data_IF_119575458163
#
_entry.id   IF_119575458163
#
_cell.length_a   1.000
_cell.length_b   1.000
_cell.length_c   1.000
_cell.angle_alpha   90.00
_cell.angle_beta   90.00
_cell.angle_gamma   90.00
#
_symmetry.space_group_name_H-M   'P 1'
#
loop_
_entity.id
_entity.type
_entity.pdbx_description
1 polymer ?
#
# COMPACT_ATOMS: atom_id res chain seq x y z
N UNK A 1 9.77 7.29 -19.65
CA UNK A 1 10.76 8.26 -19.31
C UNK A 1 9.69 9.72 -18.80
N UNK A 2 9.96 9.63 -17.49
CA UNK A 2 9.62 10.92 -16.64
C UNK A 2 10.95 12.10 -16.73
N UNK A 3 10.99 12.92 -17.85
CA UNK A 3 11.83 13.78 -17.85
C UNK A 3 11.25 15.14 -17.34
N UNK A 4 11.29 15.82 -16.16
CA UNK A 4 11.21 16.92 -16.05
C UNK A 4 9.95 17.11 -14.45
N UNK A 5 9.69 16.05 -13.82
CA UNK A 5 9.21 16.46 -12.67
C UNK A 5 10.24 15.97 -11.33
N UNK A 6 10.34 17.28 -10.14
CA UNK A 6 10.83 17.33 -9.65
C UNK A 6 10.21 16.61 -8.35
N UNK A 7 10.87 15.36 -8.38
CA UNK A 7 10.92 14.13 -7.73
C UNK A 7 11.32 14.99 -6.33
N UNK A 8 10.29 14.21 -5.20
CA UNK A 8 10.99 15.32 -3.83
C UNK A 8 12.24 14.14 -3.15
N UNK A 9 13.00 14.87 -2.94
CA UNK A 9 14.40 14.75 -2.33
C UNK A 9 13.88 13.97 -0.91
N UNK A 10 14.91 13.35 -0.24
CA UNK A 10 14.63 12.79 1.07
C UNK A 10 14.78 13.76 1.75
N UNK A 11 13.52 14.14 2.52
CA UNK A 11 13.49 14.92 4.19
C UNK A 11 12.33 15.69 3.40
N UNK A 12 11.44 15.26 2.15
CA UNK A 12 10.48 16.17 2.14
C UNK A 12 9.52 15.17 1.86
N UNK A 13 9.29 14.12 2.52
CA UNK A 13 8.27 13.29 3.06
C UNK A 13 8.30 12.91 4.05
N UNK A 14 6.89 13.00 5.49
CA UNK A 14 6.77 12.92 6.52
C UNK A 14 7.74 11.15 6.59
N UNK A 15 7.41 10.58 6.22
CA UNK A 15 8.27 9.17 6.48
C UNK A 15 9.75 8.98 6.10
N UNK A 16 9.98 10.27 5.57
CA UNK A 16 11.85 10.49 5.91
C UNK A 16 12.31 11.13 7.09
N UNK A 17 11.37 12.19 7.59
CA UNK A 17 11.62 12.31 9.20
C UNK A 17 11.15 11.07 9.63
N UNK A 18 10.25 10.46 9.14
CA UNK A 18 10.71 9.49 10.86
C UNK A 18 11.25 7.85 10.82
N UNK A 19 12.00 7.67 9.60
CA UNK A 19 13.07 7.27 9.07
C UNK A 19 14.28 7.40 9.82
N UNK A 20 14.54 9.27 9.87
CA UNK A 20 15.62 10.05 10.80
C UNK A 20 15.78 9.61 12.15
N UNK A 21 14.27 9.46 12.62
CA UNK A 21 14.27 9.55 14.26
C UNK A 21 14.13 7.95 14.91
N UNK A 22 13.73 7.02 13.96
CA UNK A 22 13.49 5.56 13.78
C UNK A 22 14.32 4.73 13.81
N UNK A 23 15.57 5.13 12.83
CA UNK A 23 16.97 4.40 12.23
C UNK A 23 17.76 3.73 13.36
N UNK A 24 18.32 2.68 12.80
CA UNK A 24 19.23 2.03 14.08
C UNK A 24 20.17 1.73 12.91
N UNK A 25 20.71 2.69 13.07
CA UNK A 25 22.56 1.87 12.15
C UNK A 25 23.48 1.40 12.99
N UNK A 26 23.02 0.92 14.20
CA UNK A 26 24.03 -0.25 14.61
C UNK A 26 23.50 -1.94 15.04
N UNK A 27 21.87 -1.50 13.97
CA UNK A 27 20.96 -3.12 14.27
C UNK A 27 21.96 -3.82 13.22
N UNK A 28 21.53 -5.15 13.20
CA UNK A 28 22.31 -6.51 12.65
C UNK A 28 21.04 -6.82 11.28
N UNK A 29 20.51 -6.11 11.23
CA UNK A 29 19.19 -6.38 10.34
C UNK A 29 19.80 -5.78 8.72
N UNK A 30 19.38 -6.49 8.15
CA UNK A 30 19.72 -5.58 6.56
C UNK A 30 18.45 -4.35 6.72
N UNK A 31 19.25 -3.63 5.19
CA UNK A 31 18.64 -2.21 5.19
C UNK A 31 16.75 -2.40 5.17
N UNK A 32 16.86 -3.65 4.45
CA UNK A 32 15.63 -3.61 3.86
C UNK A 32 14.20 -4.25 4.77
N UNK A 33 14.88 -5.25 5.05
CA UNK A 33 14.32 -5.43 7.04
C UNK A 33 13.88 -4.33 8.08
N UNK A 34 15.12 -3.14 7.98
CA UNK A 34 14.52 -2.55 9.21
C UNK A 34 13.38 -1.60 8.29
N UNK A 35 13.69 -1.10 6.80
CA UNK A 35 12.60 -0.50 5.74
C UNK A 35 11.33 -1.36 6.81
N UNK A 36 11.47 -2.28 6.35
CA UNK A 36 9.73 -3.11 6.62
C UNK A 36 9.59 -3.06 8.02
N UNK A 37 10.39 -2.71 9.03
CA UNK A 37 9.94 -2.54 10.37
C UNK A 37 9.22 -1.14 10.78
N UNK A 38 10.22 -0.53 9.82
CA UNK A 38 9.63 1.21 10.49
C UNK A 38 8.57 1.41 9.27
N UNK A 39 8.24 0.71 8.25
CA UNK A 39 6.92 0.98 7.40
C UNK A 39 5.51 0.40 8.50
N UNK A 40 5.88 -0.92 8.71
CA UNK A 40 4.85 -1.23 9.70
C UNK A 40 4.50 -0.55 11.30
N UNK A 41 5.41 0.43 11.48
CA UNK A 41 5.48 1.32 12.76
C UNK A 41 4.37 2.68 12.64
N UNK A 42 4.69 2.47 11.14
CA UNK A 42 4.25 3.94 10.60
C UNK A 42 3.17 3.54 10.28
N UNK A 43 2.80 2.66 9.67
CA UNK A 43 1.20 2.23 9.46
C UNK A 43 0.35 2.10 11.04
N UNK A 44 0.98 1.64 12.14
CA UNK A 44 0.13 1.18 13.45
C UNK A 44 0.17 3.27 14.19
N UNK A 45 1.16 3.96 13.56
CA UNK A 45 0.46 5.31 14.44
C UNK A 45 -0.25 5.73 13.94
N UNK A 46 -1.35 5.61 12.70
CA UNK A 46 -2.36 5.99 12.61
C UNK A 46 -2.56 7.46 12.16
N UNK A 47 -3.34 7.75 11.52
CA UNK A 47 -4.10 9.09 11.28
C UNK A 47 -3.01 10.25 11.88
N UNK A 48 -3.18 10.70 13.20
CA UNK A 48 -3.04 11.41 14.01
C UNK A 48 -1.37 11.06 14.82
N UNK A 49 -1.24 9.77 14.91
CA UNK A 49 0.55 9.23 15.22
C UNK A 49 1.36 9.96 14.13
N UNK A 50 1.08 10.16 12.88
CA UNK A 50 2.05 10.73 12.19
C UNK A 50 1.90 12.27 11.95
N UNK A 51 0.64 12.63 12.53
CA UNK A 51 1.35 14.17 12.30
C UNK A 51 2.74 15.10 12.85
N UNK A 52 2.88 14.49 14.03
CA UNK A 52 4.09 15.25 14.62
C UNK A 52 5.01 15.09 13.51
N UNK A 53 5.41 14.51 12.45
CA UNK A 53 6.01 14.19 11.12
C UNK A 53 5.78 14.95 9.93
N UNK A 54 4.71 14.83 9.64
CA UNK A 54 3.92 15.45 8.56
C UNK A 54 3.98 16.88 8.99
N UNK A 55 3.96 17.38 9.92
CA UNK A 55 4.02 19.25 10.77
C UNK A 55 5.25 19.54 10.62
N UNK A 56 6.16 18.83 11.19
CA UNK A 56 7.90 19.10 11.29
C UNK A 56 8.00 19.09 9.50
N UNK A 57 7.68 18.25 8.67
CA UNK A 57 7.94 18.28 6.84
C UNK A 57 7.30 19.84 6.39
N UNK A 58 6.57 20.24 7.00
CA UNK A 58 5.58 21.49 6.22
C UNK A 58 6.26 22.54 7.22
N UNK A 59 6.51 22.63 7.96
CA UNK A 59 7.08 23.60 8.87
C UNK A 59 8.83 23.96 8.50
N UNK A 60 9.48 22.54 8.29
CA UNK A 60 10.93 22.40 7.47
C UNK A 60 11.05 21.52 6.88
N UNK A 61 10.35 21.64 5.29
CA UNK A 61 10.71 20.58 4.29
C UNK A 61 12.45 20.03 4.16
N UNK A 62 13.25 20.88 4.18
CA UNK A 62 14.85 21.03 4.30
C UNK A 62 15.22 20.01 5.54
N UNK A 63 16.45 19.00 5.48
CA UNK A 63 17.01 18.21 6.85
C UNK A 63 18.16 19.06 6.52
N UNK A 64 18.82 20.16 7.57
CA UNK A 64 19.79 20.39 7.53
C UNK A 64 21.03 18.97 8.04
N UNK A 65 20.57 18.63 8.43
CA UNK A 65 21.60 17.85 9.39
C UNK A 65 21.30 16.19 9.37
N UNK A 66 21.56 15.30 8.63
CA UNK A 66 20.98 13.40 8.59
C UNK A 66 22.32 13.01 9.22
N UNK A 67 22.30 12.29 10.32
CA UNK A 67 23.06 11.37 10.89
C UNK A 67 23.92 10.22 10.45
N UNK A 68 25.29 10.49 10.65
CA UNK A 68 25.91 9.19 9.92
C UNK A 68 25.46 7.76 9.99
N UNK A 69 25.13 7.41 9.00
CA UNK A 69 24.31 5.96 8.81
C UNK A 69 22.74 5.78 8.23
N UNK A 70 22.54 6.82 8.56
CA UNK A 70 20.90 6.69 8.04
C UNK A 70 20.80 6.66 6.84
N UNK A 71 20.41 5.69 5.47
CA UNK A 71 20.32 5.66 4.47
C UNK A 71 18.81 6.42 3.81
N UNK A 72 19.03 7.09 2.84
CA UNK A 72 18.22 8.31 2.43
C UNK A 72 17.69 7.87 1.00
N UNK A 73 17.99 6.20 0.61
CA UNK A 73 17.43 5.84 -0.55
C UNK A 73 16.71 4.64 -0.56
N UNK A 74 15.99 4.75 1.18
CA UNK A 74 14.72 3.63 1.36
C UNK A 74 13.68 3.84 0.33
N UNK A 75 13.67 4.89 -0.37
CA UNK A 75 12.51 4.53 -1.17
C UNK A 75 13.05 5.00 -2.46
N UNK A 76 12.77 4.27 -3.28
CA UNK A 76 13.43 4.44 -5.25
C UNK A 76 12.98 5.60 -5.56
N UNK A 77 13.46 5.92 -6.86
CA UNK A 77 12.85 7.39 -7.34
C UNK A 77 11.68 7.49 -8.00
N UNK A 78 11.11 5.99 -8.58
CA UNK A 78 9.68 5.36 -8.94
C UNK A 78 8.66 5.81 -7.39
N UNK A 79 9.10 4.91 -6.29
CA UNK A 79 8.50 4.95 -4.93
C UNK A 79 8.01 6.75 -4.20
N UNK A 80 8.91 7.30 -4.83
CA UNK A 80 9.18 8.82 -4.35
C UNK A 80 8.41 9.42 -5.23
N UNK A 81 8.18 9.03 -6.48
CA UNK A 81 6.72 9.92 -7.40
C UNK A 81 5.83 9.47 -6.96
N UNK A 82 5.61 8.27 -6.59
CA UNK A 82 4.18 7.37 -6.35
C UNK A 82 3.80 8.04 -4.97
N UNK A 83 4.82 8.45 -4.38
CA UNK A 83 3.87 9.55 -2.76
C UNK A 83 3.42 10.67 -2.73
N UNK A 84 3.48 11.44 -3.84
CA UNK A 84 3.20 12.61 -4.41
C UNK A 84 2.14 12.45 -5.15
N UNK A 85 1.14 11.06 -5.28
CA UNK A 85 0.10 10.64 -5.97
C UNK A 85 -1.08 10.04 -4.90
N UNK A 86 -1.80 10.75 -4.24
CA UNK A 86 -3.38 10.24 -3.64
C UNK A 86 -3.82 9.33 -4.37
N UNK A 87 -3.26 8.06 -4.37
CA UNK A 87 -4.22 6.78 -4.93
C UNK A 87 -4.84 5.85 -3.94
N UNK A 88 -6.18 5.44 -4.04
CA UNK A 88 -6.31 4.96 -2.84
C UNK A 88 -7.34 4.13 -3.05
N UNK A 89 -6.69 3.53 -4.48
CA UNK A 89 -6.87 2.21 -4.93
C UNK A 89 -5.59 0.91 -5.10
N UNK A 90 -5.28 -0.11 -4.98
CA UNK A 90 -4.03 -1.21 -4.60
C UNK A 90 -4.54 -2.10 -5.46
N UNK A 91 -3.88 -2.45 -6.40
CA UNK A 91 -3.83 -4.00 -6.80
C UNK A 91 -2.92 -5.26 -6.50
N UNK A 92 -2.98 -5.78 -5.67
CA UNK A 92 -2.05 -6.77 -4.91
C UNK A 92 -2.00 -8.21 -5.21
N UNK A 93 -1.29 -9.07 -6.24
CA UNK A 93 -0.84 -10.19 -6.12
C UNK A 93 -0.42 -10.86 -5.57
N UNK A 94 -1.32 -12.48 -4.95
CA UNK A 94 -0.70 -13.09 -3.74
C UNK A 94 -0.52 -14.29 -4.01
N UNK A 95 -0.88 -14.71 -5.48
CA UNK A 95 -0.70 -16.08 -5.70
C UNK A 95 -0.04 -16.00 -6.86
N UNK A 96 1.21 -17.09 -6.60
CA UNK A 96 2.26 -17.46 -7.48
C UNK A 96 2.54 -18.92 -8.10
N UNK A 97 1.71 -19.64 -7.22
CA UNK A 97 2.00 -21.29 -7.80
C UNK A 97 2.51 -21.62 -6.34
N UNK A 98 2.32 -23.07 -6.43
CA UNK A 98 3.28 -23.36 -5.03
C UNK A 98 4.51 -23.17 -5.22
N UNK A 99 5.23 -23.31 -4.60
CA UNK A 99 6.76 -22.36 -4.92
C UNK A 99 7.60 -23.49 -5.04
N UNK A 100 7.55 -24.23 -4.55
CA UNK A 100 7.98 -26.32 -5.19
C UNK A 100 7.84 -26.60 -6.08
N UNK A 101 6.75 -25.82 -6.92
CA UNK A 101 6.32 -27.08 -8.23
C UNK A 101 6.44 -25.58 -9.52
N UNK A 102 7.18 -26.16 -10.51
CA UNK A 102 7.47 -25.00 -11.18
C UNK A 102 6.11 -25.01 -12.42
N UNK A 103 5.23 -26.28 -12.49
CA UNK A 103 3.86 -26.52 -13.70
C UNK A 103 3.40 -25.41 -12.83
N UNK A 104 2.83 -25.71 -11.28
CA UNK A 104 2.23 -24.88 -10.46
C UNK A 104 2.44 -23.36 -10.60
N UNK A 105 3.49 -22.74 -10.93
CA UNK A 105 4.03 -21.32 -10.96
C UNK A 105 3.35 -21.42 -12.32
N UNK A 106 3.80 -21.50 -13.76
CA UNK A 106 3.64 -21.90 -15.09
C UNK A 106 2.39 -21.56 -15.33
N UNK A 107 1.33 -22.28 -14.52
CA UNK A 107 -0.26 -22.12 -14.65
C UNK A 107 -0.58 -20.89 -13.63
N UNK A 108 -0.24 -20.88 -12.61
CA UNK A 108 -0.57 -19.34 -11.46
C UNK A 108 -0.28 -18.05 -12.68
N UNK A 109 1.11 -18.45 -13.18
CA UNK A 109 1.40 -16.60 -13.82
C UNK A 109 0.56 -16.62 -15.43
N UNK A 110 -0.25 -18.20 -16.16
CA UNK A 110 -1.08 -17.84 -17.00
C UNK A 110 -2.14 -17.67 -16.58
N UNK A 111 -3.05 -18.15 -15.52
CA UNK A 111 -4.18 -17.57 -14.89
C UNK A 111 -4.26 -16.02 -14.90
N UNK A 112 -3.17 -15.50 -14.21
CA UNK A 112 -2.99 -13.94 -13.55
C UNK A 112 -3.18 -13.22 -14.77
N UNK A 113 -2.09 -13.67 -15.67
CA UNK A 113 -2.56 -12.97 -17.21
C UNK A 113 -3.66 -12.86 -17.87
N UNK A 114 -4.38 -13.96 -17.46
CA UNK A 114 -6.03 -14.10 -17.93
C UNK A 114 -6.62 -13.01 -17.15
N UNK A 115 -6.55 -12.84 -15.65
CA UNK A 115 -7.17 -12.22 -15.05
C UNK A 115 -7.04 -10.79 -15.33
N UNK A 116 -5.71 -10.30 -15.52
CA UNK A 116 -5.34 -9.17 -15.90
C UNK A 116 -6.07 -8.23 -16.81
N UNK A 117 -5.98 -8.81 -18.08
CA UNK A 117 -6.89 -8.01 -18.83
C UNK A 117 -7.99 -7.69 -18.61
N UNK A 118 -9.28 -8.52 -18.12
CA UNK A 118 -10.78 -7.60 -17.54
C UNK A 118 -10.31 -6.67 -16.82
N UNK A 119 -9.37 -6.93 -15.62
CA UNK A 119 -9.86 -6.09 -14.70
C UNK A 119 -8.63 -4.66 -14.99
N UNK A 120 -7.43 -4.91 -15.38
CA UNK A 120 -6.91 -3.84 -15.88
C UNK A 120 -6.53 -2.94 -16.84
N UNK A 121 -7.29 -3.64 -17.72
CA UNK A 121 -6.96 -3.54 -19.54
C UNK A 121 -8.84 -3.43 -20.09
N UNK A 122 -9.69 -3.51 -19.08
CA UNK A 122 -11.07 -3.73 -19.68
C UNK A 122 -11.35 -4.91 -20.90
N UNK A 123 -10.33 -5.63 -21.37
CA UNK A 123 -10.41 -6.30 -22.42
C UNK A 123 -9.74 -5.91 -23.33
N UNK A 124 -8.99 -4.47 -23.46
CA UNK A 124 -8.48 -4.03 -24.74
C UNK A 124 -6.77 -3.65 -24.31
N UNK A 125 -5.99 -4.52 -25.35
CA UNK A 125 -5.02 -4.55 -25.31
C UNK A 125 -4.57 -2.84 -25.16
N UNK A 126 -3.49 -2.78 -24.35
CA UNK A 126 -2.77 -1.56 -24.03
C UNK A 126 -3.90 -0.11 -23.33
N UNK A 127 -4.49 -0.80 -22.97
CA UNK A 127 -5.59 -0.15 -22.31
C UNK A 127 -5.39 0.06 -20.78
N UNK A 128 -5.21 1.13 -20.33
CA UNK A 128 -4.76 0.61 -18.40
C UNK A 128 -5.91 1.40 -18.06
N UNK A 129 -6.56 1.19 -17.33
CA UNK A 129 -7.64 1.61 -16.04
C UNK A 129 -7.46 2.63 -15.54
N UNK A 130 -7.87 4.12 -15.32
CA UNK A 130 -7.93 4.91 -14.64
C UNK A 130 -7.54 5.23 -13.31
N UNK A 131 -8.39 4.36 -12.89
CA UNK A 131 -9.27 3.74 -11.73
C UNK A 131 -8.02 3.16 -10.55
N UNK A 132 -7.51 2.39 -11.27
CA UNK A 132 -6.51 1.70 -10.72
C UNK A 132 -5.16 1.91 -11.05
N UNK A 133 -4.33 3.11 -11.00
CA UNK A 133 -3.16 3.05 -11.84
C UNK A 133 -1.76 1.94 -11.79
N UNK A 134 -0.94 1.68 -12.81
CA UNK A 134 -0.31 1.58 -12.78
C UNK A 134 1.15 1.20 -11.56
N UNK A 135 1.12 2.10 -11.28
CA UNK A 135 1.90 2.27 -10.04
C UNK A 135 1.46 1.64 -8.83
N UNK A 136 0.29 1.17 -8.82
CA UNK A 136 -0.18 0.70 -7.65
C UNK A 136 -1.26 -0.73 -7.67
N UNK A 137 -0.23 -1.54 -8.78
CA UNK A 137 0.26 -2.60 -9.24
C UNK A 137 1.38 -3.25 -8.54
N UNK A 138 0.74 -4.29 -7.41
CA UNK A 138 1.80 -5.03 -6.73
C UNK A 138 2.19 -6.41 -7.75
N UNK A 139 3.36 -7.17 -8.09
CA UNK A 139 3.01 -8.14 -8.61
C UNK A 139 4.59 -9.29 -8.64
N UNK A 140 5.31 -8.33 -7.80
CA UNK A 140 6.43 -8.98 -7.42
C UNK A 140 6.31 -10.08 -6.70
N UNK A 141 7.40 -10.95 -7.41
CA UNK A 141 6.89 -12.56 -6.46
C UNK A 141 8.14 -12.68 -5.43
N UNK A 142 8.94 -11.78 -5.66
CA UNK A 142 10.29 -12.23 -4.70
C UNK A 142 10.05 -11.54 -3.18
N UNK A 143 9.39 -10.19 -3.12
CA UNK A 143 8.43 -9.59 -2.19
C UNK A 143 7.58 -10.47 -1.65
N UNK A 144 6.46 -10.22 -2.15
CA UNK A 144 5.33 -10.54 -2.16
C UNK A 144 4.91 -11.94 -1.77
N UNK A 145 5.64 -13.08 -2.11
CA UNK A 145 5.97 -14.38 -1.56
C UNK A 145 6.20 -14.63 -0.71
N UNK A 146 7.00 -13.87 -0.33
CA UNK A 146 7.79 -13.87 1.13
C UNK A 146 7.34 -13.52 2.44
N UNK A 147 6.32 -12.84 2.13
CA UNK A 147 5.22 -12.12 3.04
C UNK A 147 3.96 -13.00 3.12
N UNK A 148 3.53 -13.86 2.21
CA UNK A 148 2.29 -14.59 2.05
C UNK A 148 2.69 -16.11 3.07
N UNK A 149 4.18 -15.86 3.01
CA UNK A 149 4.51 -17.63 4.21
C UNK A 149 5.03 -16.87 5.13
N UNK A 150 5.17 -15.82 6.03
CA UNK A 150 5.17 -15.40 7.70
C UNK A 150 4.23 -15.46 7.97
N UNK A 151 3.32 -15.29 7.42
CA UNK A 151 1.87 -15.43 8.50
C UNK A 151 0.66 -16.22 7.85
N UNK A 152 -0.40 -15.83 8.85
CA UNK A 152 -1.53 -16.45 8.21
C UNK A 152 -2.67 -15.77 7.68
N UNK A 153 -1.95 -14.75 6.40
CA UNK A 153 -2.39 -14.37 5.64
C UNK A 153 -2.95 -14.85 4.66
N UNK A 154 -2.35 -15.45 3.84
CA UNK A 154 -2.87 -16.78 2.90
C UNK A 154 -3.18 -18.14 3.20
N UNK A 155 -4.00 -18.85 2.74
CA UNK A 155 -4.37 -20.35 3.37
C UNK A 155 -4.81 -20.99 1.84
N UNK A 156 -3.40 -21.70 1.63
CA UNK A 156 -4.21 -22.68 0.32
C UNK A 156 -3.66 -21.62 -0.72
N UNK A 157 -3.19 -20.62 -1.05
CA UNK A 157 -3.15 -18.92 -1.75
C UNK A 157 -4.62 -18.66 -2.13
N UNK A 158 -5.13 -18.61 -1.03
CA UNK A 158 -6.24 -17.93 -1.17
C UNK A 158 -6.23 -16.83 0.37
N UNK A 159 -6.41 -15.37 0.11
CA UNK A 159 -5.83 -14.31 1.11
C UNK A 159 -7.20 -14.28 1.90
N UNK A 160 -7.01 -14.34 3.53
CA UNK A 160 -7.84 -15.13 4.53
C UNK A 160 -8.33 -13.25 4.51
N UNK A 161 -8.14 -12.17 4.68
CA UNK A 161 -8.74 -11.22 4.70
C UNK A 161 -9.00 -10.90 6.06
N UNK A 162 -8.73 -10.93 7.32
CA UNK A 162 -8.97 -11.09 8.58
C UNK A 162 -8.99 -9.28 9.10
N UNK A 163 -10.27 -9.15 9.71
CA UNK A 163 -10.87 -8.02 10.14
C UNK A 163 -9.91 -7.37 11.21
N UNK A 164 -9.22 -6.25 11.35
CA UNK A 164 -8.62 -5.60 12.29
C UNK A 164 -7.09 -6.11 12.09
N UNK A 165 -6.94 -6.58 10.96
CA UNK A 165 -5.32 -7.27 10.86
C UNK A 165 -4.86 -6.19 9.79
N UNK A 166 -3.41 -6.45 9.88
CA UNK A 166 -2.76 -5.53 8.50
C UNK A 166 -1.74 -6.78 7.69
N UNK A 167 -2.47 -7.61 6.43
CA UNK A 167 -1.90 -8.13 5.66
C UNK A 167 -0.23 -7.99 5.64
N UNK A 168 0.58 -9.05 5.66
CA UNK A 168 2.29 -8.75 5.34
C UNK A 168 2.38 -8.20 4.02
N UNK A 169 1.07 -8.73 3.01
CA UNK A 169 1.01 -8.24 1.65
C UNK A 169 0.60 -6.89 1.28
N UNK A 170 0.20 -6.58 2.61
CA UNK A 170 -0.13 -4.70 2.25
C UNK A 170 1.01 -4.13 2.76
N UNK A 171 1.98 -4.60 3.92
CA UNK A 171 3.13 -3.82 4.21
C UNK A 171 4.00 -4.06 3.25
N UNK A 172 4.44 -5.32 2.40
CA UNK A 172 5.22 -5.17 0.98
C UNK A 172 4.48 -3.93 -0.12
N UNK A 173 2.81 -4.31 0.29
CA UNK A 173 3.12 -2.68 -1.32
C UNK A 173 3.50 -1.82 -0.51
N UNK A 174 2.74 -1.21 0.68
CA UNK A 174 3.41 0.32 1.65
C UNK A 174 4.90 0.25 1.43
N UNK A 175 5.44 -0.46 1.43
CA UNK A 175 6.67 -0.24 1.72
C UNK A 175 7.57 0.55 0.27
N UNK A 176 6.62 0.79 -0.64
CA UNK A 176 6.91 1.52 -1.98
C UNK A 176 6.31 2.51 -1.93
N UNK A 177 4.72 2.39 -1.03
CA UNK A 177 3.97 4.05 -0.78
C UNK A 177 3.98 4.55 0.61
N UNK A 178 4.57 4.43 1.55
CA UNK A 178 4.23 4.51 2.81
C UNK A 178 3.18 5.97 3.13
N UNK A 179 3.44 6.75 2.66
CA UNK A 179 2.05 8.06 2.22
C UNK A 179 0.99 7.95 1.69
N UNK A 180 0.58 7.05 1.53
CA UNK A 180 -0.85 6.73 0.92
C UNK A 180 -2.01 7.17 1.74
N UNK A 181 -2.29 6.89 3.14
CA UNK A 181 -3.22 7.35 3.47
C UNK A 181 -3.67 8.92 3.97
N UNK A 182 -2.51 9.61 4.52
CA UNK A 182 -3.38 11.22 4.92
C UNK A 182 -3.08 12.11 4.04
N UNK A 183 -2.17 11.70 2.46
CA UNK A 183 -1.47 12.89 1.66
C UNK A 183 -0.70 13.70 2.52
N UNK A 184 -0.43 14.93 1.40
CA UNK A 184 0.61 15.47 2.11
C UNK A 184 -0.08 17.44 2.04
N UNK A 185 -1.78 17.60 2.71
CA UNK A 185 -1.91 18.56 2.70
C UNK A 185 -1.45 18.99 4.02
N UNK A 186 -2.13 20.51 4.63
CA UNK A 186 -2.11 20.64 5.63
C UNK A 186 -3.20 21.48 6.05
N UNK A 187 -4.32 20.40 6.25
CA UNK A 187 -5.86 20.42 6.72
C UNK A 187 -6.30 20.64 7.91
N UNK A 188 -6.81 21.41 8.49
CA UNK A 188 -7.45 21.58 9.68
C UNK A 188 -7.51 20.47 10.91
N UNK A 189 -8.02 19.35 10.00
CA UNK A 189 -7.82 18.46 11.14
C UNK A 189 -6.50 18.13 11.67
N UNK A 190 -5.42 17.92 10.59
CA UNK A 190 -4.00 17.70 11.39
C UNK A 190 -3.90 18.46 12.99
N UNK A 191 -4.63 19.52 13.13
CA UNK A 191 -4.19 20.63 13.89
C UNK A 191 -5.56 20.44 15.14
N UNK A 192 -6.15 19.45 14.97
CA UNK A 192 -7.57 19.21 15.78
C UNK A 192 -6.67 19.03 17.18
N UNK A 193 -7.35 19.13 18.59
CA UNK A 193 -6.80 18.50 19.95
C UNK A 193 -8.00 17.89 20.52
N UNK A 194 -7.85 17.50 22.00
CA UNK A 194 -8.68 17.04 23.00
C UNK A 194 -10.17 16.32 22.66
N UNK A 195 -11.09 17.26 21.96
CA UNK A 195 -12.30 16.73 22.21
C UNK A 195 -12.55 16.10 20.14
N UNK A 196 -12.15 17.50 19.70
CA UNK A 196 -12.43 17.47 18.02
C UNK A 196 -11.37 16.09 17.76
N UNK A 197 -10.07 15.57 18.33
CA UNK A 197 -9.21 15.12 17.90
C UNK A 197 -9.94 13.41 17.71
N UNK A 198 -10.87 13.25 18.94
CA UNK A 198 -11.17 11.89 19.43
C UNK A 198 -12.27 11.87 18.40
N UNK A 199 -13.29 12.55 18.43
CA UNK A 199 -14.07 12.50 17.39
C UNK A 199 -14.00 11.97 15.94
N UNK A 200 -13.35 13.05 15.20
CA UNK A 200 -12.36 12.69 13.82
C UNK A 200 -11.63 11.38 13.95
N UNK A 201 -10.99 11.11 15.16
CA UNK A 201 -10.18 9.39 14.90
C UNK A 201 -11.06 8.48 15.21
N UNK A 202 -11.95 8.66 16.08
CA UNK A 202 -12.85 7.73 15.67
C UNK A 202 -14.33 6.98 14.63
N UNK A 203 -14.52 8.18 13.90
CA UNK A 203 -14.68 8.36 12.41
C UNK A 203 -13.66 7.69 11.51
N UNK A 204 -12.56 8.28 11.60
CA UNK A 204 -11.49 7.84 10.78
C UNK A 204 -11.09 6.21 10.84
N UNK A 205 -11.17 5.97 12.15
CA UNK A 205 -10.96 4.81 12.35
C UNK A 205 -11.93 3.37 11.68
N UNK A 206 -13.29 3.91 11.33
CA UNK A 206 -14.07 3.24 10.41
C UNK A 206 -14.51 3.32 9.29
N UNK A 207 -13.49 5.00 8.69
CA UNK A 207 -13.88 5.13 7.51
C UNK A 207 -12.72 4.34 6.57
N UNK A 208 -13.38 3.75 5.29
CA UNK A 208 -12.41 3.10 4.45
C UNK A 208 -11.25 4.43 4.08
N UNK A 209 -9.85 4.20 4.21
CA UNK A 209 -9.38 5.00 3.45
C UNK A 209 -8.28 4.54 2.26
N UNK A 210 -8.60 3.38 2.07
CA UNK A 210 -7.96 2.35 0.80
C UNK A 210 -8.58 1.40 0.35
N UNK A 211 -9.34 0.86 -0.63
CA UNK A 211 -9.54 -0.14 -1.86
C UNK A 211 -8.59 -1.00 -2.03
N UNK A 212 -8.29 -2.17 -1.51
CA UNK A 212 -7.48 -3.41 -1.92
C UNK A 212 -7.97 -4.09 -2.22
N UNK A 213 -7.45 -4.30 -3.78
CA UNK A 213 -7.59 -5.23 -4.70
C UNK A 213 -6.60 -6.85 -4.74
N UNK A 214 -7.53 -7.64 -4.46
CA UNK A 214 -6.45 -9.02 -4.18
C UNK A 214 -6.52 -9.76 -5.14
N UNK A 215 -5.76 -10.19 -6.04
CA UNK A 215 -5.49 -11.27 -6.91
C UNK A 215 -4.90 -12.46 -6.28
N UNK A 216 -5.38 -13.13 -5.51
CA UNK A 216 -5.58 -14.49 -4.65
C UNK A 216 -5.38 -15.28 -6.11
N UNK A 217 -5.80 -16.49 -5.27
CA UNK A 217 -5.33 -17.96 -5.98
C UNK A 217 -7.04 -17.79 -7.15
N UNK A 218 -8.40 -17.64 -5.79
CA UNK A 218 -9.50 -17.89 -6.08
C UNK A 218 -9.68 -16.62 -7.16
N UNK A 219 -8.76 -15.49 -7.12
CA UNK A 219 -8.87 -14.50 -8.23
C UNK A 219 -8.73 -14.86 -9.67
N UNK A 220 -7.33 -15.51 -9.60
CA UNK A 220 -6.60 -16.04 -10.90
C UNK A 220 -6.98 -17.25 -11.28
N UNK A 221 -7.73 -18.00 -10.73
CA UNK A 221 -8.27 -19.77 -11.13
C UNK A 221 -9.80 -19.39 -11.64
N UNK A 222 -10.49 -18.51 -10.90
CA UNK A 222 -12.01 -18.56 -11.10
C UNK A 222 -12.61 -17.22 -11.28
N UNK A 223 -11.62 -16.50 -11.27
CA UNK A 223 -12.04 -15.00 -11.78
C UNK A 223 -13.10 -14.11 -10.40
N UNK A 224 -12.43 -14.70 -9.42
CA UNK A 224 -13.03 -13.88 -7.94
C UNK A 224 -12.46 -12.74 -7.03
N UNK A 225 -11.95 -11.60 -7.59
CA UNK A 225 -11.28 -10.84 -6.76
C UNK A 225 -11.53 -10.25 -5.58
N UNK A 226 -10.58 -10.36 -4.86
CA UNK A 226 -10.98 -10.08 -3.70
C UNK A 226 -11.28 -8.24 -3.33
N UNK A 227 -11.94 -7.98 -2.59
CA UNK A 227 -11.97 -6.51 -2.30
C UNK A 227 -11.80 -6.36 -1.23
N UNK A 228 -10.95 -5.16 -0.32
CA UNK A 228 -10.85 -5.48 1.09
C UNK A 228 -10.58 -3.15 1.14
N UNK A 229 -11.83 -3.03 2.38
CA UNK A 229 -11.74 -1.23 2.39
C UNK A 229 -10.77 -1.59 3.47
N UNK A 230 -9.67 -0.97 3.56
CA UNK A 230 -8.34 -0.77 4.34
C UNK A 230 -8.56 1.08 5.24
N UNK A 231 -8.81 0.85 6.78
CA UNK A 231 -8.69 2.12 7.11
C UNK A 231 -7.34 2.88 7.38
N UNK A 232 -6.61 4.19 7.93
CA UNK A 232 -5.92 4.72 8.07
C UNK A 232 -4.87 4.19 8.63
N UNK A 233 -5.00 2.79 9.51
CA UNK A 233 -4.03 2.36 9.78
C UNK A 233 -3.00 0.70 9.37
N UNK A 234 -3.96 0.54 8.20
CA UNK A 234 -3.98 -0.47 7.61
C UNK A 234 -4.76 -1.40 7.39
N UNK A 235 -5.73 -1.55 8.32
CA UNK A 235 -6.36 -2.44 9.08
C UNK A 235 -7.58 -2.71 8.42
N UNK A 236 -7.64 -4.04 7.82
CA UNK A 236 -9.08 -4.85 6.84
C UNK A 236 -10.41 -4.16 7.61
N UNK A 237 -11.13 -3.42 6.86
CA UNK A 237 -12.83 -3.43 7.67
C UNK A 237 -13.56 -4.59 7.94
N UNK A 238 -14.40 -4.34 8.62
CA UNK A 238 -15.26 -5.57 8.43
C UNK A 238 -15.93 -6.71 7.32
N UNK A 239 -16.19 -5.54 5.92
CA UNK A 239 -16.58 -5.97 5.18
C UNK A 239 -15.53 -6.04 4.00
N UNK A 240 -15.54 -7.15 3.65
CA UNK A 240 -14.69 -8.01 2.17
C UNK A 240 -15.56 -8.63 1.80
N UNK A 241 -15.62 -8.12 0.30
CA UNK A 241 -16.49 -8.63 -0.57
C UNK A 241 -15.62 -9.54 -1.57
N UNK A 242 -16.41 -10.30 -2.28
CA UNK A 242 -15.66 -11.40 -3.84
C UNK A 242 -16.40 -11.29 -5.11
N UNK A 243 -15.50 -10.46 -5.95
CA UNK A 243 -16.70 -9.51 -6.74
C UNK A 243 -15.74 -10.13 -8.09
N UNK A 244 -17.19 -10.13 -9.26
CA UNK A 244 -16.36 -11.37 -10.30
C UNK A 244 -15.55 -10.39 -10.75
N UNK A 245 -14.20 -10.41 -12.03
CA UNK A 245 -12.97 -10.00 -12.20
C UNK A 245 -13.62 -8.65 -13.21
N UNK A 246 -15.03 -8.54 -13.88
CA UNK A 246 -15.46 -7.74 -15.00
C UNK A 246 -16.26 -6.91 -14.24
N UNK A 247 -16.45 -6.29 -12.84
CA UNK A 247 -16.78 -5.82 -11.87
C UNK A 247 -15.67 -4.62 -11.30
N UNK A 248 -14.19 -5.30 -11.13
CA UNK A 248 -13.81 -5.04 -10.14
C UNK A 248 -13.69 -3.79 -11.02
N UNK A 249 -13.22 -2.97 -12.10
CA UNK A 249 -13.10 -1.66 -12.56
C UNK A 249 -14.50 -0.58 -12.08
N UNK A 250 -15.68 -0.98 -12.57
CA UNK A 250 -16.67 -0.25 -11.72
C UNK A 250 -16.54 0.07 -10.16
N UNK A 251 -15.90 -1.07 -9.65
CA UNK A 251 -16.03 -0.90 -8.13
C UNK A 251 -14.93 0.10 -7.86
N UNK A 252 -13.81 0.22 -8.41
CA UNK A 252 -12.74 1.21 -8.27
C UNK A 252 -13.70 2.63 -8.84
N UNK A 253 -14.17 2.33 -9.59
CA UNK A 253 -14.73 3.93 -10.53
C UNK A 253 -15.29 4.37 -9.21
N UNK A 254 -16.58 3.43 -8.87
CA UNK A 254 -17.52 4.03 -7.40
C UNK A 254 -17.03 4.54 -6.08
N UNK A 255 -15.73 3.92 -6.19
CA UNK A 255 -14.85 4.08 -4.40
C UNK A 255 -14.54 5.41 -4.74
N UNK A 256 -13.80 5.96 -6.14
CA UNK A 256 -12.99 7.14 -6.44
C UNK A 256 -14.18 8.67 -6.51
N UNK A 257 -15.46 7.76 -7.09
CA UNK A 257 -16.85 8.98 -7.44
C UNK A 257 -17.26 9.37 -5.93
N UNK A 258 -16.58 8.60 -4.62
CA UNK A 258 -17.14 8.68 -3.30
C UNK A 258 -17.90 7.73 -2.98
N UNK A 259 -19.07 6.99 -4.00
CA UNK A 259 -19.84 6.12 -3.95
C UNK A 259 -19.67 4.75 -3.03
N UNK A 260 -20.98 4.38 -2.10
CA UNK A 260 -20.80 3.40 -1.76
C UNK A 260 -20.62 2.29 -2.20
#
# INVERSE_FOLDING_TARGET
>A
MREGLDLPEFGYLPFDHFVLANWDAASSLSQNEQKRILVEKWIALGKYGRNDYALATFADPTIDHIPAGVPQDLLSEEDRALSSMLSTTLWIRTWFGDPTDKTSQEAADTAYARLRKPVLQQGRENYHISCIPEEFVFEDRGELSADAQRGWDVIGGVAAGRPGTVPGYLVAALMHCPELFEGMSDDDWRHFTGKERAEELAESDRAQSALVLVADRKACEEGWVLVLAVNHRGEILPFRVRERAKETAQIAVNWQEGQP
#
